data_IF_598713428337
#
_entry.id   IF_598713428337
#
_cell.length_a   1.000
_cell.length_b   1.000
_cell.length_c   1.000
_cell.angle_alpha   90.00
_cell.angle_beta   90.00
_cell.angle_gamma   90.00
#
_symmetry.space_group_name_H-M   'P 1'
#
loop_
_entity.id
_entity.type
_entity.pdbx_description
1 polymer ?
#
# COMPACT_ATOMS: atom_id res chain seq x y z
N UNK A 1 1.90 -23.22 -9.90
CA UNK A 1 3.18 -22.87 -10.32
C UNK A 1 3.73 -22.17 -10.20
N UNK A 2 4.89 -22.13 -9.48
CA UNK A 2 5.57 -21.04 -9.81
C UNK A 2 6.05 -20.53 -11.23
N UNK A 3 6.58 -21.27 -11.87
CA UNK A 3 6.73 -21.10 -13.41
C UNK A 3 5.84 -20.25 -14.35
N UNK A 4 5.00 -19.66 -14.00
CA UNK A 4 3.97 -19.51 -14.80
C UNK A 4 3.38 -17.95 -14.28
N UNK A 5 4.17 -17.24 -12.97
CA UNK A 5 4.24 -16.36 -12.53
C UNK A 5 4.59 -15.19 -13.93
N UNK A 6 3.58 -14.00 -13.98
CA UNK A 6 3.34 -13.72 -15.28
C UNK A 6 4.46 -12.61 -15.44
N UNK A 7 5.36 -12.31 -14.78
CA UNK A 7 6.44 -11.32 -14.62
C UNK A 7 7.94 -12.15 -15.31
N UNK A 8 7.83 -13.10 -15.18
CA UNK A 8 8.62 -14.32 -15.40
C UNK A 8 8.50 -14.58 -16.94
N UNK A 9 7.32 -14.75 -17.20
CA UNK A 9 6.44 -14.53 -18.74
C UNK A 9 6.85 -13.44 -19.54
N UNK A 10 6.97 -12.17 -19.20
CA UNK A 10 7.42 -10.88 -19.98
C UNK A 10 8.59 -10.98 -19.86
N UNK A 11 9.28 -11.07 -18.76
CA UNK A 11 10.57 -11.54 -19.03
C UNK A 11 11.20 -12.15 -20.30
N UNK A 12 10.63 -13.57 -19.90
CA UNK A 12 11.04 -14.36 -21.34
C UNK A 12 10.53 -13.99 -22.89
N UNK A 13 9.47 -13.20 -22.92
CA UNK A 13 9.21 -12.31 -23.96
C UNK A 13 9.81 -10.86 -24.01
N UNK A 14 11.02 -10.60 -23.36
CA UNK A 14 12.15 -9.38 -24.02
C UNK A 14 11.79 -8.25 -22.69
N UNK A 15 10.77 -8.14 -22.01
CA UNK A 15 10.41 -6.97 -21.12
C UNK A 15 11.82 -6.97 -19.91
N UNK A 16 12.31 -5.67 -19.73
CA UNK A 16 12.35 -5.30 -18.59
C UNK A 16 11.51 -5.59 -17.12
N UNK A 17 11.71 -6.25 -16.52
CA UNK A 17 11.08 -6.44 -15.24
C UNK A 17 11.22 -5.80 -13.98
N UNK A 18 10.43 -4.92 -13.18
CA UNK A 18 10.75 -4.51 -12.02
C UNK A 18 9.72 -4.54 -10.75
N UNK A 19 10.23 -4.77 -9.32
CA UNK A 19 9.03 -4.96 -8.14
C UNK A 19 9.86 -4.14 -7.09
N UNK A 20 8.73 -2.93 -7.19
CA UNK A 20 9.16 -2.52 -5.61
C UNK A 20 8.03 -2.36 -4.52
N UNK A 21 8.04 -2.81 -3.77
CA UNK A 21 7.22 -2.47 -2.33
C UNK A 21 6.90 -4.15 -1.53
N UNK A 22 5.81 -3.89 -0.87
CA UNK A 22 5.55 -5.31 -0.39
C UNK A 22 5.53 -6.71 -1.09
N UNK A 23 6.45 -7.71 -0.58
CA UNK A 23 6.21 -8.78 -1.00
C UNK A 23 6.10 -9.85 0.53
N UNK A 24 4.64 -10.17 0.50
CA UNK A 24 4.20 -11.20 1.33
C UNK A 24 3.78 -12.34 0.66
N UNK A 25 4.06 -12.72 -0.24
CA UNK A 25 3.89 -14.28 -0.75
C UNK A 25 5.32 -14.96 -0.45
N UNK A 26 4.29 -16.21 0.13
CA UNK A 26 5.17 -17.31 0.65
C UNK A 26 6.54 -17.64 -0.33
N UNK A 27 7.60 -17.58 -0.19
CA UNK A 27 8.65 -18.05 -1.49
C UNK A 27 8.87 -19.51 -1.34
N UNK A 28 8.75 -20.09 -2.63
CA UNK A 28 8.62 -21.85 -2.64
C UNK A 28 9.75 -21.83 -2.92
N UNK A 29 10.32 -23.38 -2.35
CA UNK A 29 11.60 -23.66 -2.52
C UNK A 29 12.25 -23.76 -3.91
N UNK A 30 13.53 -22.78 -3.90
CA UNK A 30 14.26 -22.80 -5.52
C UNK A 30 13.78 -21.49 -6.22
N UNK A 31 13.31 -20.47 -4.95
CA UNK A 31 12.56 -18.97 -6.04
C UNK A 31 13.71 -17.97 -6.03
N UNK A 32 13.94 -17.64 -6.82
CA UNK A 32 14.86 -16.73 -6.89
C UNK A 32 14.39 -15.43 -7.43
N UNK A 33 14.47 -14.27 -6.79
CA UNK A 33 13.79 -13.15 -7.62
C UNK A 33 14.20 -12.60 -8.64
N UNK A 34 15.46 -13.37 -8.82
CA UNK A 34 16.35 -12.73 -10.46
C UNK A 34 15.85 -13.13 -11.62
N UNK A 35 15.19 -14.30 -11.24
CA UNK A 35 14.51 -15.49 -12.42
C UNK A 35 13.08 -14.35 -12.82
N UNK A 36 12.55 -13.84 -11.86
CA UNK A 36 11.24 -12.78 -12.50
C UNK A 36 11.20 -11.46 -12.54
N UNK A 37 12.57 -10.67 -12.07
CA UNK A 37 12.80 -9.61 -11.39
C UNK A 37 13.66 -9.08 -11.98
N UNK A 38 14.35 -7.86 -13.32
CA UNK A 38 15.90 -7.75 -12.93
C UNK A 38 15.97 -6.37 -12.15
N UNK A 39 15.16 -5.55 -11.54
CA UNK A 39 14.83 -4.77 -10.75
C UNK A 39 13.73 -5.46 -9.14
N UNK A 40 14.82 -5.78 -8.51
CA UNK A 40 14.06 -6.51 -7.28
C UNK A 40 14.23 -5.68 -5.78
N UNK A 41 12.74 -4.90 -5.37
CA UNK A 41 13.18 -3.91 -3.94
C UNK A 41 12.06 -4.12 -3.26
N UNK A 42 11.91 -5.18 -2.63
CA UNK A 42 11.02 -5.44 -1.51
C UNK A 42 11.49 -4.48 -0.26
N UNK A 43 10.16 -3.54 -0.48
CA UNK A 43 10.27 -2.65 1.16
C UNK A 43 9.12 -3.11 2.09
N UNK A 44 9.56 -3.47 3.22
CA UNK A 44 8.91 -4.21 4.13
C UNK A 44 7.75 -2.74 4.65
N UNK A 45 6.58 -3.70 5.61
CA UNK A 45 5.81 -1.80 6.04
C UNK A 45 6.55 -1.81 7.37
N UNK A 46 6.92 -2.41 7.94
CA UNK A 46 7.33 -1.34 9.41
C UNK A 46 8.85 -1.82 9.67
N UNK A 47 9.34 -0.48 10.07
CA UNK A 47 8.50 0.75 10.32
C UNK A 47 7.87 0.88 8.89
N UNK A 48 7.12 2.08 9.18
CA UNK A 48 6.29 2.66 8.26
C UNK A 48 7.35 3.90 7.57
N UNK A 49 8.02 4.71 8.60
CA UNK A 49 8.97 5.38 8.31
C UNK A 49 10.47 5.00 8.12
N UNK A 50 10.91 4.87 7.12
CA UNK A 50 12.48 4.36 7.35
C UNK A 50 13.72 5.45 7.06
N UNK A 51 14.04 6.02 8.01
CA UNK A 51 15.38 6.58 7.82
C UNK A 51 16.23 6.08 7.16
N UNK A 52 16.54 7.46 6.24
CA UNK A 52 17.31 7.60 5.03
C UNK A 52 19.17 7.64 5.59
N UNK A 53 20.27 8.08 4.65
CA UNK A 53 21.34 7.69 5.03
C UNK A 53 21.54 9.58 5.46
N UNK A 54 20.99 10.63 5.21
CA UNK A 54 20.59 11.77 5.52
C UNK A 54 20.33 12.10 6.45
N UNK A 55 19.71 10.65 7.53
CA UNK A 55 18.68 11.23 8.46
C UNK A 55 17.27 11.39 8.88
N UNK A 56 17.14 11.83 7.41
CA UNK A 56 15.60 12.11 7.33
C UNK A 56 14.29 10.83 7.50
N UNK A 57 13.64 10.74 7.59
CA UNK A 57 12.59 9.98 7.46
C UNK A 57 11.61 9.94 6.25
N UNK A 58 11.90 8.82 5.66
CA UNK A 58 10.60 8.77 4.67
C UNK A 58 9.99 7.99 4.43
N UNK A 59 8.47 7.82 4.32
CA UNK A 59 6.97 6.98 4.28
C UNK A 59 7.50 5.96 3.25
N UNK A 60 6.97 4.80 3.60
CA UNK A 60 7.30 3.67 2.51
C UNK A 60 6.41 3.48 1.72
N UNK A 61 5.09 4.30 1.01
CA UNK A 61 4.49 4.31 0.26
C UNK A 61 5.43 5.59 -0.91
N UNK A 62 6.32 6.61 -0.63
CA UNK A 62 7.12 7.47 -1.28
C UNK A 62 7.97 6.67 -1.48
N UNK A 63 8.63 5.58 -0.90
CA UNK A 63 10.06 5.30 -1.09
C UNK A 63 9.68 4.01 -2.63
N UNK A 64 7.99 3.37 -2.27
CA UNK A 64 7.84 2.46 -3.41
C UNK A 64 8.12 3.31 -4.65
N UNK A 65 7.17 4.46 -4.55
CA UNK A 65 7.27 5.66 -6.20
C UNK A 65 8.99 5.52 -6.61
N UNK A 66 9.66 6.20 -5.03
CA UNK A 66 10.51 6.91 -5.45
C UNK A 66 11.65 5.44 -6.54
N UNK A 67 11.52 4.38 -6.00
CA UNK A 67 12.62 2.63 -6.52
C UNK A 67 11.46 2.52 -8.17
N UNK A 68 10.54 3.11 -7.82
CA UNK A 68 9.31 2.99 -9.45
C UNK A 68 9.80 4.20 -10.66
N UNK A 69 10.24 5.22 -9.76
CA UNK A 69 11.12 6.53 -10.90
C UNK A 69 12.44 5.70 -10.81
N UNK A 70 13.29 5.43 -10.11
CA UNK A 70 14.70 5.04 -10.71
C UNK A 70 14.41 4.14 -11.64
N UNK A 71 13.34 3.21 -11.67
CA UNK A 71 13.76 1.98 -12.58
C UNK A 71 12.95 2.79 -14.24
N UNK A 72 12.13 3.94 -14.00
CA UNK A 72 11.76 4.36 -14.98
C UNK A 72 12.93 5.20 -15.74
N UNK A 73 13.82 6.18 -14.58
CA UNK A 73 14.30 7.08 -15.51
C UNK A 73 15.38 6.10 -15.96
N UNK A 74 15.85 4.80 -15.46
CA UNK A 74 16.85 4.20 -15.86
C UNK A 74 16.62 3.19 -17.31
N UNK A 75 15.21 3.40 -17.53
CA UNK A 75 14.71 2.45 -18.75
C UNK A 75 15.46 3.01 -20.05
N UNK A 76 15.78 1.61 -20.55
CA UNK A 76 16.21 1.59 -21.95
C UNK A 76 15.32 2.01 -23.42
N UNK A 77 15.59 3.05 -24.03
CA UNK A 77 14.85 3.73 -24.93
C UNK A 77 13.50 2.51 -26.05
N UNK A 78 14.80 1.50 -26.40
CA UNK A 78 13.82 0.00 -26.91
C UNK A 78 13.84 -1.16 -26.69
N UNK A 79 13.41 -1.22 -25.20
CA UNK A 79 13.05 -2.39 -24.13
C UNK A 79 11.71 -2.10 -23.73
N UNK A 80 10.63 -2.95 -23.66
CA UNK A 80 9.13 -3.08 -23.08
C UNK A 80 9.79 -2.77 -21.80
N UNK A 81 9.06 -2.30 -20.82
CA UNK A 81 9.02 -3.28 -19.15
C UNK A 81 7.78 -3.69 -18.76
N UNK A 82 7.93 -4.13 -17.47
CA UNK A 82 6.76 -4.28 -16.16
C UNK A 82 7.36 -4.10 -15.22
N UNK A 83 6.25 -3.30 -14.64
CA UNK A 83 6.94 -2.48 -13.10
C UNK A 83 5.78 -2.93 -12.67
N UNK A 84 6.05 -3.55 -11.36
CA UNK A 84 5.37 -3.13 -9.94
C UNK A 84 5.51 -2.60 -8.88
N UNK A 85 4.12 -1.55 -8.65
CA UNK A 85 4.84 -1.29 -7.63
C UNK A 85 3.53 -1.81 -6.10
N UNK A 86 4.09 -2.31 -5.33
CA UNK A 86 2.94 -3.35 -4.70
C UNK A 86 2.93 -2.25 -3.06
N UNK A 87 2.30 -1.10 -2.97
CA UNK A 87 2.12 -0.76 -1.86
C UNK A 87 1.63 -1.38 -0.24
N UNK A 88 2.02 -0.95 1.05
CA UNK A 88 1.71 -1.71 2.09
C UNK A 88 0.48 -0.69 2.63
N UNK A 89 0.62 0.34 1.78
CA UNK A 89 -0.47 1.37 3.19
C UNK A 89 -1.70 1.10 2.14
N UNK A 90 -2.92 0.57 1.99
CA UNK A 90 -3.85 1.38 3.59
C UNK A 90 -3.64 0.28 4.76
N UNK A 91 -3.05 -0.37 4.77
CA UNK A 91 -2.54 -1.51 5.67
C UNK A 91 -2.78 -0.75 6.86
N UNK A 92 -3.36 -0.97 8.44
CA UNK A 92 -3.05 -0.17 9.97
C UNK A 92 -1.78 -1.40 10.72
N UNK A 93 -1.20 -0.68 11.41
CA UNK A 93 -0.32 -0.38 12.43
C UNK A 93 -0.77 -1.31 13.24
N UNK A 94 -0.90 -2.77 12.96
CA UNK A 94 -1.31 -3.76 13.63
C UNK A 94 -0.28 -4.09 14.89
N UNK A 95 0.56 -3.93 14.92
CA UNK A 95 1.55 -3.87 16.36
C UNK A 95 1.33 -2.71 17.01
N UNK A 96 1.03 -1.30 16.79
CA UNK A 96 0.37 -0.49 17.84
C UNK A 96 -1.09 -0.50 18.31
N UNK A 97 -1.53 -1.21 19.24
CA UNK A 97 -2.46 -1.61 19.87
C UNK A 97 -3.36 -0.31 20.82
N UNK A 98 -2.18 0.81 21.03
CA UNK A 98 -2.94 1.94 22.07
C UNK A 98 -3.92 2.68 21.75
N UNK A 99 -5.32 2.36 22.42
CA UNK A 99 -6.37 2.89 21.97
C UNK A 99 -6.58 4.32 21.72
N UNK A 100 -7.36 4.70 20.66
CA UNK A 100 -7.66 6.15 20.03
C UNK A 100 -6.39 6.98 19.52
N UNK A 101 -5.16 5.91 19.14
CA UNK A 101 -4.29 6.98 18.15
C UNK A 101 -4.81 6.46 17.06
N UNK A 102 -3.97 7.25 16.04
CA UNK A 102 -4.40 6.67 14.24
C UNK A 102 -3.56 5.82 14.14
N UNK A 103 -3.96 4.45 13.99
CA UNK A 103 -3.12 3.41 13.02
C UNK A 103 -2.95 3.20 11.72
N UNK A 104 -3.06 3.88 11.57
CA UNK A 104 -2.66 4.42 9.49
C UNK A 104 -1.89 5.32 9.93
N UNK A 105 -0.14 5.33 9.67
CA UNK A 105 0.47 6.15 9.68
C UNK A 105 0.39 6.37 7.84
N UNK A 106 0.51 7.86 7.92
CA UNK A 106 0.10 8.41 6.39
C UNK A 106 1.82 9.52 6.11
N UNK A 107 2.41 9.26 5.10
CA UNK A 107 3.34 10.16 4.19
C UNK A 107 2.93 11.81 4.46
N UNK A 108 4.43 12.21 4.87
CA UNK A 108 4.12 13.49 5.35
C UNK A 108 3.29 14.94 4.13
N UNK A 109 3.15 14.43 2.89
CA UNK A 109 2.83 14.87 2.35
C UNK A 109 0.95 15.15 2.08
N UNK A 110 0.79 14.22 3.00
CA UNK A 110 -0.78 14.30 3.67
C UNK A 110 -1.32 14.55 5.06
N UNK A 111 0.01 15.24 5.87
CA UNK A 111 0.03 15.99 6.98
C UNK A 111 -1.25 17.29 6.74
N UNK A 112 -2.04 17.27 7.80
CA UNK A 112 -3.12 18.35 7.89
C UNK A 112 -4.26 18.17 7.22
N UNK A 113 -4.38 17.51 6.53
CA UNK A 113 -5.20 17.04 5.50
C UNK A 113 -7.19 16.43 6.67
N UNK A 114 -7.54 16.71 5.83
CA UNK A 114 -8.96 16.22 6.59
C UNK A 114 -9.17 16.79 7.97
N UNK A 115 -8.71 17.70 8.84
CA UNK A 115 -8.23 18.39 9.94
C UNK A 115 -9.88 18.95 10.68
N UNK A 116 -10.41 19.43 9.72
CA UNK A 116 -11.74 20.23 10.11
C UNK A 116 -13.18 19.59 9.48
N UNK A 117 -12.36 18.91 8.41
CA UNK A 117 -13.27 17.36 7.47
C UNK A 117 -14.37 16.85 8.52
N UNK A 118 -15.47 17.23 8.26
CA UNK A 118 -16.81 16.01 9.08
C UNK A 118 -16.59 14.76 8.44
N UNK A 119 -16.57 13.81 9.64
CA UNK A 119 -16.38 12.32 9.07
C UNK A 119 -17.83 12.00 9.32
N UNK A 120 -18.34 11.26 8.17
CA UNK A 120 -19.44 11.24 8.36
C UNK A 120 -19.40 9.40 9.64
N UNK A 121 -20.46 9.41 10.32
CA UNK A 121 -21.04 8.20 11.13
C UNK A 121 -21.03 6.73 10.28
N UNK A 122 -20.20 5.48 10.54
CA UNK A 122 -20.38 4.36 10.06
C UNK A 122 -22.08 4.27 9.70
N UNK A 123 -22.76 3.64 8.47
CA UNK A 123 -23.96 3.64 8.28
C UNK A 123 -24.50 2.52 8.94
N UNK A 124 -23.67 1.21 9.46
CA UNK A 124 -24.21 0.23 10.24
C UNK A 124 -23.47 -0.17 11.26
N UNK A 125 -23.53 0.93 11.84
CA UNK A 125 -23.32 1.05 13.61
C UNK A 125 -24.06 0.23 14.42
N UNK A 126 -25.41 -0.04 14.18
CA UNK A 126 -26.06 -0.84 15.39
C UNK A 126 -25.78 -2.08 15.84
N UNK A 127 -25.45 -2.35 16.96
CA UNK A 127 -24.97 -3.49 17.84
C UNK A 127 -25.54 -4.72 17.52
N UNK A 128 -26.89 -4.63 17.05
CA UNK A 128 -27.63 -5.68 16.87
C UNK A 128 -27.09 -6.72 15.44
N UNK A 129 -26.49 -5.85 14.03
CA UNK A 129 -25.69 -6.32 13.15
C UNK A 129 -24.54 -7.42 14.33
N UNK A 130 -23.61 -6.72 14.68
CA UNK A 130 -22.57 -7.80 15.13
C UNK A 130 -23.47 -9.08 15.66
N UNK A 131 -24.37 -8.47 16.40
CA UNK A 131 -25.15 -9.83 17.53
C UNK A 131 -25.72 -10.68 16.48
N UNK A 132 -26.39 -10.31 15.32
CA UNK A 132 -26.73 -11.34 14.36
C UNK A 132 -25.46 -12.31 13.83
N UNK A 133 -24.31 -11.88 13.71
CA UNK A 133 -23.31 -12.18 12.97
C UNK A 133 -23.14 -14.03 13.54
N UNK A 134 -22.40 -14.83 12.68
CA UNK A 134 -22.38 -16.28 13.02
C UNK A 134 -21.37 -16.04 14.07
N UNK A 135 -21.52 -17.02 15.56
CA UNK A 135 -20.25 -17.06 16.46
C UNK A 135 -18.92 -17.12 16.15
N UNK A 136 -18.51 -17.71 15.15
CA UNK A 136 -17.48 -18.11 14.76
C UNK A 136 -16.55 -16.75 14.73
N UNK A 137 -17.30 -15.42 13.74
CA UNK A 137 -17.13 -13.91 13.69
C UNK A 137 -16.91 -13.49 14.97
N UNK A 138 -17.60 -13.55 15.91
CA UNK A 138 -17.40 -12.97 17.29
C UNK A 138 -16.35 -12.61 17.91
N UNK A 139 -15.87 -14.24 17.72
CA UNK A 139 -14.10 -14.14 18.96
C UNK A 139 -13.32 -14.18 17.81
N UNK A 140 -12.70 -13.27 17.08
CA UNK A 140 -12.04 -13.25 15.46
C UNK A 140 -11.18 -11.85 16.23
N UNK A 141 -9.68 -12.52 15.84
CA UNK A 141 -8.81 -11.40 15.89
C UNK A 141 -9.52 -9.64 15.79
N UNK A 142 -10.24 -9.74 14.24
CA UNK A 142 -11.23 -8.79 13.69
C UNK A 142 -11.91 -7.63 14.73
N UNK A 143 -12.58 -8.70 15.94
CA UNK A 143 -13.34 -7.79 16.79
C UNK A 143 -12.60 -7.59 17.97
N UNK A 144 -10.97 -8.01 18.12
CA UNK A 144 -10.39 -7.24 19.20
C UNK A 144 -9.97 -5.84 18.26
N UNK A 145 -9.74 -5.69 17.02
CA UNK A 145 -9.32 -4.64 16.13
C UNK A 145 -10.59 -3.27 16.21
N UNK A 146 -11.75 -3.62 16.50
CA UNK A 146 -12.59 -2.92 16.41
C UNK A 146 -12.82 -2.26 17.49
N UNK A 147 -12.08 -3.00 18.80
CA UNK A 147 -11.91 -1.97 19.82
C UNK A 147 -11.40 -1.02 20.15
N UNK A 148 -10.03 -1.77 19.22
CA UNK A 148 -8.70 -0.68 19.15
C UNK A 148 -9.50 0.54 18.28
N UNK A 149 -9.91 0.24 17.37
CA UNK A 149 -9.97 1.60 16.38
C UNK A 149 -11.36 2.06 16.07
N UNK A 150 -12.32 1.26 15.83
CA UNK A 150 -13.79 1.70 15.87
C UNK A 150 -15.19 1.93 16.88
N UNK A 151 -14.88 1.25 17.82
CA UNK A 151 -15.67 1.12 18.89
C UNK A 151 -16.44 2.69 19.65
N UNK A 152 -15.70 3.47 19.05
CA UNK A 152 -16.40 5.03 19.75
C UNK A 152 -16.08 5.83 18.61
N UNK A 153 -16.81 6.87 18.51
CA UNK A 153 -17.15 8.01 17.96
C UNK A 153 -15.43 8.59 17.85
N UNK A 154 -14.83 8.95 18.82
CA UNK A 154 -13.55 9.18 18.84
C UNK A 154 -12.46 8.77 18.75
N UNK A 155 -12.58 7.52 18.50
CA UNK A 155 -11.63 6.37 18.12
C UNK A 155 -11.74 5.92 16.08
N UNK A 156 -13.13 6.14 16.16
CA UNK A 156 -13.66 6.19 14.78
C UNK A 156 -13.22 7.72 14.01
N UNK A 157 -13.28 8.83 14.28
CA UNK A 157 -13.26 9.91 13.54
C UNK A 157 -11.28 10.05 13.33
N UNK A 158 -10.45 10.18 14.50
CA UNK A 158 -9.10 9.63 14.59
C UNK A 158 -8.55 8.43 13.30
N UNK A 159 -9.11 7.21 13.79
CA UNK A 159 -8.89 6.28 12.49
C UNK A 159 -9.19 6.44 11.26
N UNK A 160 -10.14 7.49 10.66
CA UNK A 160 -11.03 7.28 9.27
C UNK A 160 -9.98 8.44 8.93
N UNK A 161 -9.63 9.82 10.03
CA UNK A 161 -8.64 10.23 9.16
C UNK A 161 -7.64 10.44 8.94
N UNK A 162 -6.97 9.70 9.80
CA UNK A 162 -5.67 8.25 9.75
C UNK A 162 -5.56 7.42 8.08
N UNK A 163 -7.03 6.76 8.29
CA UNK A 163 -6.80 6.40 6.93
C UNK A 163 -7.47 7.39 5.47
N UNK A 164 -7.45 7.92 5.40
CA UNK A 164 -8.01 8.79 4.46
C UNK A 164 -6.65 9.64 3.66
N UNK A 165 -6.11 10.35 4.77
CA UNK A 165 -4.56 10.67 4.88
C UNK A 165 -3.67 9.60 4.26
N UNK A 166 -3.63 8.74 4.97
CA UNK A 166 -2.97 7.29 4.28
C UNK A 166 -3.24 7.29 2.42
N UNK A 167 -4.18 6.88 2.15
CA UNK A 167 -5.47 7.16 0.73
C UNK A 167 -4.82 8.04 0.03
N UNK A 168 -5.08 9.45 0.34
CA UNK A 168 -4.47 10.89 -0.26
C UNK A 168 -2.82 10.92 -0.70
N UNK A 169 -2.16 10.09 0.43
CA UNK A 169 -0.77 9.95 0.46
C UNK A 169 -0.28 8.57 -0.56
N UNK A 170 -0.95 8.11 -0.64
CA UNK A 170 -0.62 6.88 -2.38
C UNK A 170 -0.90 7.77 -3.31
N UNK A 171 -2.21 8.57 -3.15
CA UNK A 171 -2.83 8.97 -4.78
C UNK A 171 -1.61 10.14 -4.84
N UNK A 172 -1.36 11.09 -4.12
CA UNK A 172 0.00 11.85 -4.60
C UNK A 172 1.46 11.48 -4.93
N UNK A 173 1.65 10.28 -4.18
CA UNK A 173 2.51 9.37 -4.78
C UNK A 173 2.81 8.65 -6.21
N UNK A 174 1.62 7.81 -6.62
CA UNK A 174 1.45 7.47 -7.97
C UNK A 174 1.48 9.11 -8.50
N UNK A 175 0.80 10.10 -8.51
CA UNK A 175 0.69 11.09 -9.51
C UNK A 175 2.21 11.83 -9.75
N UNK A 176 2.94 11.75 -8.58
CA UNK A 176 4.63 11.53 -9.32
C UNK A 176 5.11 10.96 -10.40
N UNK A 177 4.50 9.66 -9.71
CA UNK A 177 4.87 8.82 -10.85
C UNK A 177 4.77 9.36 -12.41
N UNK A 178 3.50 9.30 -12.39
CA UNK A 178 2.92 9.33 -14.01
C UNK A 178 3.35 10.87 -14.66
N UNK A 179 3.64 11.64 -13.04
CA UNK A 179 4.11 12.71 -14.10
C UNK A 179 5.67 12.77 -14.87
N UNK A 180 6.85 11.52 -13.84
CA UNK A 180 7.42 11.18 -14.95
C UNK A 180 7.42 9.88 -16.07
N UNK A 181 6.39 9.44 -16.10
CA UNK A 181 5.64 8.65 -17.44
C UNK A 181 5.94 9.48 -18.45
N UNK A 182 4.95 10.60 -18.16
CA UNK A 182 4.66 11.76 -18.95
C UNK A 182 5.73 12.24 -19.31
N UNK A 183 6.53 13.32 -18.82
CA UNK A 183 8.18 13.96 -18.90
C UNK A 183 9.31 13.19 -19.69
N UNK A 184 8.85 11.49 -19.81
CA UNK A 184 9.55 10.44 -20.71
C UNK A 184 9.13 10.07 -21.59
N UNK A 185 7.83 10.87 -21.96
CA UNK A 185 7.48 10.38 -23.24
C UNK A 185 6.49 8.73 -23.44
N UNK A 186 6.80 8.17 -22.29
CA UNK A 186 6.37 6.62 -21.56
C UNK A 186 4.70 6.32 -21.97
N UNK A 187 3.77 7.36 -21.24
CA UNK A 187 2.25 7.73 -21.01
C UNK A 187 1.50 7.02 -21.99
N UNK A 188 1.12 7.30 -22.97
CA UNK A 188 0.73 7.05 -24.01
C UNK A 188 0.92 5.56 -24.57
N UNK A 189 1.70 5.23 -24.19
CA UNK A 189 2.76 3.50 -24.64
C UNK A 189 2.26 2.88 -23.49
N UNK A 190 1.67 2.66 -22.38
CA UNK A 190 1.92 2.11 -21.12
C UNK A 190 0.20 1.63 -20.62
N UNK A 191 -0.08 0.89 -20.39
CA UNK A 191 -0.79 -0.17 -19.62
C UNK A 191 -0.93 0.64 -18.19
N UNK A 192 -1.75 1.13 -17.22
CA UNK A 192 -1.35 1.14 -16.28
C UNK A 192 -2.78 0.00 -15.28
N UNK A 193 -2.53 -0.55 -14.25
CA UNK A 193 -3.17 -1.39 -13.89
C UNK A 193 -3.48 -1.06 -12.24
N UNK A 194 -4.83 -0.37 -11.79
CA UNK A 194 -4.45 -0.03 -10.29
C UNK A 194 -5.59 -1.45 -9.85
N UNK A 195 -4.69 -1.84 -8.35
CA UNK A 195 -5.75 -2.61 -8.21
C UNK A 195 -5.56 -2.71 -6.29
N UNK A 196 -6.49 -3.82 -5.75
CA UNK A 196 -6.13 -4.06 -4.40
C UNK A 196 -6.10 -5.41 -3.65
N UNK A 197 -5.29 -6.24 -3.17
CA UNK A 197 -5.57 -7.71 -2.81
C UNK A 197 -6.38 -8.06 -1.56
N UNK A 198 -7.13 -6.96 -1.08
CA UNK A 198 -7.93 -7.06 -0.37
C UNK A 198 -8.83 -5.48 0.23
N UNK A 199 -10.20 -5.63 0.82
CA UNK A 199 -10.74 -4.42 1.18
C UNK A 199 -10.44 -4.66 2.91
N UNK A 200 -11.11 -3.72 3.59
CA UNK A 200 -10.96 -3.12 4.94
C UNK A 200 -12.79 -2.84 5.11
N UNK A 201 -13.24 -3.16 6.10
CA UNK A 201 -14.28 -2.51 6.86
C UNK A 201 -14.17 -2.11 8.25
N UNK A 202 -14.58 -0.29 8.15
CA UNK A 202 -14.39 0.29 8.82
C UNK A 202 -15.30 0.83 9.67
N UNK A 203 -15.43 0.57 10.39
CA UNK A 203 -16.81 0.40 11.79
C UNK A 203 -18.29 -0.38 11.18
#
# INVERSE_FOLDING_TARGET
SIKHLYPGILRKAGYRTGFAGKWHAKMPKGFKASDYFEVYNPIGRNPFYKKQPDGSLRHETDLIVDRGIEFIESQPKNKPFALNMWFNACHAEDSDRRPGVGHFPWPFSADGMYEDDEIAPPRLNDPKIFESQPDFLKTTINRERFFWRWNSDRKYRINMRAYLRMTTGIDNAIGRFLEVLEKKGLADNTIIVYTADNGFHMG
#
